data_IF_611672491464
#
_entry.id   IF_611672491464
#
_cell.length_a   1.000
_cell.length_b   1.000
_cell.length_c   1.000
_cell.angle_alpha   90.00
_cell.angle_beta   90.00
_cell.angle_gamma   90.00
#
_symmetry.space_group_name_H-M   'P 1'
#
loop_
_entity.id
_entity.type
_entity.pdbx_description
1 polymer ?
#
# COMPACT_ATOMS: atom_id res chain seq x y z
N UNK A 1 -39.33 -3.76 -20.51
CA UNK A 1 -38.33 -2.59 -21.05
C UNK A 1 -38.07 -1.37 -20.83
N UNK A 2 -37.08 -0.66 -21.24
CA UNK A 2 -36.39 0.55 -20.41
C UNK A 2 -34.99 1.09 -21.23
N UNK A 3 -34.88 2.52 -21.16
CA UNK A 3 -33.37 2.79 -21.64
C UNK A 3 -32.36 2.54 -21.08
N UNK A 4 -31.36 1.90 -21.13
CA UNK A 4 -30.19 1.37 -20.87
C UNK A 4 -29.22 2.64 -21.17
N UNK A 5 -28.40 3.26 -20.40
CA UNK A 5 -27.74 3.99 -20.94
C UNK A 5 -25.88 2.97 -20.30
N UNK A 6 -24.72 3.68 -20.94
CA UNK A 6 -23.71 2.91 -20.95
C UNK A 6 -22.50 4.17 -21.09
N UNK A 7 -21.85 4.52 -19.86
CA UNK A 7 -21.01 5.38 -19.90
C UNK A 7 -19.46 4.89 -19.30
N UNK A 8 -18.48 5.82 -19.96
CA UNK A 8 -17.09 5.72 -19.81
C UNK A 8 -16.02 6.72 -20.30
N UNK A 9 -14.81 6.54 -20.05
CA UNK A 9 -13.98 7.25 -20.62
C UNK A 9 -13.78 6.79 -21.80
N UNK A 10 -12.89 7.18 -22.70
CA UNK A 10 -12.20 5.63 -24.34
C UNK A 10 -11.58 5.16 -23.05
N UNK A 11 -11.36 4.19 -23.72
CA UNK A 11 -10.45 2.95 -23.52
C UNK A 11 -11.39 2.33 -22.10
N UNK A 12 -12.43 2.96 -21.50
CA UNK A 12 -12.97 1.99 -20.43
C UNK A 12 -14.10 0.47 -20.12
N UNK A 13 -14.10 0.13 -21.62
CA UNK A 13 -14.32 -0.85 -21.89
C UNK A 13 -16.60 -1.06 -21.90
N UNK A 14 -16.42 0.62 -22.31
CA UNK A 14 -17.73 0.61 -22.43
C UNK A 14 -18.87 -0.32 -23.72
N UNK A 15 -18.05 -0.27 -25.06
CA UNK A 15 -18.92 -1.07 -25.89
C UNK A 15 -18.36 -2.09 -25.80
N UNK A 16 -17.33 -2.87 -24.90
CA UNK A 16 -17.08 -4.21 -24.77
C UNK A 16 -18.26 -4.97 -23.98
N UNK A 17 -18.61 -3.82 -22.64
CA UNK A 17 -19.41 -4.24 -21.70
C UNK A 17 -21.16 -4.48 -22.25
N UNK A 18 -21.24 -3.45 -23.37
CA UNK A 18 -22.48 -3.62 -24.18
C UNK A 18 -22.32 -4.89 -25.01
N UNK A 19 -21.28 -5.12 -25.73
CA UNK A 19 -21.56 -6.14 -26.86
C UNK A 19 -21.85 -6.97 -25.63
N UNK A 20 -21.05 -7.73 -24.78
CA UNK A 20 -21.34 -8.87 -23.72
C UNK A 20 -22.91 -8.25 -22.90
N UNK A 21 -23.29 -7.56 -22.95
CA UNK A 21 -24.67 -7.27 -22.14
C UNK A 21 -25.80 -7.70 -23.42
N UNK A 22 -25.43 -7.84 -24.52
CA UNK A 22 -26.13 -8.10 -26.03
C UNK A 22 -26.16 -9.68 -26.26
N UNK A 23 -25.61 -9.96 -25.78
CA UNK A 23 -25.27 -11.90 -25.74
C UNK A 23 -26.29 -12.58 -25.41
N UNK A 24 -27.08 -12.05 -23.79
CA UNK A 24 -28.21 -12.79 -23.54
C UNK A 24 -29.61 -12.02 -24.37
N UNK A 25 -29.53 -11.57 -25.14
CA UNK A 25 -30.20 -10.85 -25.72
C UNK A 25 -30.88 -11.78 -27.38
N UNK A 26 -29.41 -11.96 -27.62
CA UNK A 26 -28.99 -12.88 -28.82
C UNK A 26 -29.45 -14.14 -29.09
N UNK A 27 -29.29 -14.94 -27.50
CA UNK A 27 -29.69 -16.13 -26.75
C UNK A 27 -31.16 -16.02 -26.82
N UNK A 28 -32.04 -15.22 -26.46
CA UNK A 28 -33.17 -14.51 -26.26
C UNK A 28 -33.88 -15.12 -27.89
N UNK A 29 -33.08 -14.88 -28.90
CA UNK A 29 -33.62 -14.19 -29.86
C UNK A 29 -34.01 -13.08 -31.05
N UNK A 30 -33.59 -12.24 -30.05
CA UNK A 30 -34.15 -10.96 -30.58
C UNK A 30 -33.02 -10.56 -31.06
N UNK A 31 -33.92 -9.53 -32.35
CA UNK A 31 -33.14 -8.73 -33.42
C UNK A 31 -32.48 -7.76 -32.76
N UNK A 32 -31.24 -8.03 -32.79
CA UNK A 32 -30.09 -6.75 -32.79
C UNK A 32 -30.09 -5.80 -33.67
N UNK A 33 -30.44 -4.44 -33.12
CA UNK A 33 -29.86 -3.37 -34.44
C UNK A 33 -28.72 -2.52 -33.84
N UNK A 34 -28.15 -1.74 -34.33
CA UNK A 34 -26.68 -1.51 -34.23
C UNK A 34 -26.54 -0.17 -35.12
N UNK A 35 -26.18 1.32 -34.48
CA UNK A 35 -25.74 2.30 -34.71
C UNK A 35 -24.21 2.40 -33.97
N UNK A 36 -23.56 3.14 -35.15
CA UNK A 36 -21.64 3.26 -34.82
C UNK A 36 -20.98 2.66 -34.14
N UNK A 37 -20.99 1.18 -34.12
CA UNK A 37 -19.96 0.26 -33.89
C UNK A 37 -19.98 -0.43 -35.36
N UNK A 38 -18.47 -0.49 -34.96
CA UNK A 38 -18.34 -1.25 -36.39
C UNK A 38 -17.16 -2.48 -35.89
N UNK A 39 -16.86 -3.06 -36.89
CA UNK A 39 -16.38 -4.50 -37.16
C UNK A 39 -16.92 -5.33 -35.97
N UNK A 40 -18.85 -5.72 -35.87
CA UNK A 40 -18.86 -6.35 -34.58
C UNK A 40 -19.39 -7.57 -35.39
N UNK A 41 -19.14 -9.09 -34.74
CA UNK A 41 -18.85 -10.49 -35.19
C UNK A 41 -20.47 -10.75 -34.58
N UNK A 42 -21.30 -10.19 -34.08
CA UNK A 42 -22.69 -10.86 -33.88
C UNK A 42 -23.90 -10.53 -35.02
N UNK A 43 -24.64 -10.86 -35.09
CA UNK A 43 -25.52 -10.82 -35.77
C UNK A 43 -26.56 -9.87 -35.35
N UNK A 44 -26.56 -8.86 -36.53
CA UNK A 44 -26.62 -7.56 -36.24
C UNK A 44 -27.61 -6.78 -37.62
N UNK A 45 -28.23 -6.15 -37.32
CA UNK A 45 -28.57 -4.81 -38.65
C UNK A 45 -28.12 -3.81 -38.24
N UNK A 46 -27.05 -3.31 -39.63
CA UNK A 46 -26.43 -1.72 -39.20
C UNK A 46 -27.71 -0.48 -39.72
N UNK A 47 -27.64 0.43 -38.69
CA UNK A 47 -28.54 1.22 -38.76
C UNK A 47 -27.66 2.92 -39.06
N UNK A 48 -27.95 3.45 -40.04
CA UNK A 48 -27.29 4.83 -40.35
C UNK A 48 -27.64 6.03 -39.54
N UNK A 49 -27.55 7.18 -39.29
CA UNK A 49 -28.14 8.20 -38.47
C UNK A 49 -29.71 8.71 -38.50
N UNK A 50 -29.85 8.29 -40.10
CA UNK A 50 -31.20 8.76 -40.42
C UNK A 50 -32.10 7.65 -39.90
N UNK A 51 -32.03 6.72 -40.29
CA UNK A 51 -32.77 5.33 -39.51
C UNK A 51 -32.92 5.69 -38.45
N UNK A 52 -31.76 5.84 -37.13
CA UNK A 52 -31.96 6.43 -36.07
C UNK A 52 -33.24 7.09 -35.91
N UNK A 53 -33.07 8.51 -36.09
CA UNK A 53 -34.12 9.39 -36.11
C UNK A 53 -35.23 8.80 -36.43
N UNK A 54 -35.27 7.73 -37.05
CA UNK A 54 -36.90 7.51 -37.56
C UNK A 54 -37.23 6.34 -36.99
N UNK A 55 -36.64 5.75 -36.01
CA UNK A 55 -36.60 4.38 -35.16
C UNK A 55 -37.94 3.86 -34.87
N UNK A 56 -38.68 4.68 -34.67
CA UNK A 56 -40.49 4.21 -34.39
C UNK A 56 -41.12 3.86 -35.31
N UNK A 57 -40.35 3.97 -37.27
CA UNK A 57 -40.92 3.52 -37.99
C UNK A 57 -40.21 2.43 -38.50
N UNK A 58 -38.77 2.21 -38.35
CA UNK A 58 -37.98 0.85 -38.91
C UNK A 58 -38.28 0.01 -37.63
N UNK A 59 -38.50 0.01 -36.46
CA UNK A 59 -37.87 -0.41 -35.41
C UNK A 59 -39.24 -2.36 -35.49
N UNK A 60 -38.81 -2.68 -35.03
CA UNK A 60 -39.93 -3.91 -35.20
C UNK A 60 -40.54 -4.29 -33.56
N UNK A 61 -41.16 -5.11 -33.04
CA UNK A 61 -41.28 -5.89 -31.44
C UNK A 61 -40.29 -6.32 -31.35
N UNK A 62 -40.27 -6.31 -30.28
CA UNK A 62 -39.03 -6.92 -29.21
C UNK A 62 -37.62 -6.76 -29.52
N UNK A 63 -37.40 -5.55 -30.53
CA UNK A 63 -35.83 -4.99 -31.03
C UNK A 63 -34.90 -4.61 -29.61
N UNK A 64 -33.67 -4.65 -30.08
CA UNK A 64 -33.00 -4.16 -29.38
C UNK A 64 -32.08 -2.96 -30.22
N UNK A 65 -32.38 -1.91 -29.83
CA UNK A 65 -31.70 -0.80 -30.59
C UNK A 65 -30.22 0.01 -29.82
N UNK A 66 -29.21 -0.12 -30.26
CA UNK A 66 -27.74 -0.03 -30.08
C UNK A 66 -27.43 1.22 -30.55
N UNK A 67 -26.94 2.67 -29.83
CA UNK A 67 -26.68 3.14 -30.47
C UNK A 67 -25.12 4.23 -29.25
N UNK A 68 -24.06 3.68 -30.17
CA UNK A 68 -22.67 4.26 -29.82
C UNK A 68 -22.85 5.67 -30.28
N UNK A 69 -21.55 6.20 -28.99
CA UNK A 69 -21.66 8.07 -29.51
C UNK A 69 -22.75 8.68 -29.59
N UNK A 70 -23.84 8.05 -29.05
CA UNK A 70 -25.42 8.94 -29.14
C UNK A 70 -25.30 10.33 -29.21
N UNK A 71 -24.62 11.32 -29.06
CA UNK A 71 -24.60 12.59 -28.91
C UNK A 71 -24.07 13.23 -30.11
N UNK A 72 -23.78 11.98 -31.26
CA UNK A 72 -23.80 12.31 -32.84
C UNK A 72 -25.27 12.29 -33.57
N UNK A 73 -26.39 11.84 -32.46
CA UNK A 73 -27.96 11.48 -32.65
C UNK A 73 -28.12 12.73 -32.47
N UNK A 74 -27.89 12.51 -30.69
CA UNK A 74 -29.38 13.12 -29.89
C UNK A 74 -28.26 14.08 -28.99
N UNK A 75 -27.59 15.26 -29.65
CA UNK A 75 -26.87 16.10 -28.92
C UNK A 75 -27.62 16.96 -27.51
N UNK A 76 -26.40 17.50 -26.47
CA UNK A 76 -27.01 18.27 -25.66
C UNK A 76 -27.62 20.19 -25.91
N UNK A 77 -29.03 19.93 -25.92
CA UNK A 77 -29.54 21.38 -26.39
C UNK A 77 -29.75 22.37 -25.25
N UNK A 78 -30.02 23.23 -25.24
CA UNK A 78 -30.46 24.37 -24.44
C UNK A 78 -31.88 23.59 -23.63
N UNK A 79 -32.26 24.72 -22.78
CA UNK A 79 -33.72 24.09 -22.22
C UNK A 79 -34.71 24.81 -22.96
N UNK A 80 -34.36 25.58 -24.16
CA UNK A 80 -35.86 26.35 -25.07
C UNK A 80 -35.71 25.58 -25.86
N UNK A 81 -35.24 24.79 -26.39
CA UNK A 81 -35.08 23.83 -27.43
C UNK A 81 -36.40 22.99 -27.58
N UNK A 82 -37.30 22.59 -27.91
CA UNK A 82 -38.06 21.69 -28.05
C UNK A 82 -37.47 20.51 -28.58
N UNK A 83 -37.84 19.11 -28.01
CA UNK A 83 -37.38 18.02 -28.38
C UNK A 83 -37.76 17.60 -29.70
N UNK A 84 -37.28 17.17 -30.51
CA UNK A 84 -37.50 16.53 -31.81
C UNK A 84 -38.60 15.22 -31.79
N UNK A 85 -39.45 14.88 -32.52
CA UNK A 85 -40.52 14.06 -32.55
C UNK A 85 -39.82 12.14 -32.41
N UNK A 86 -38.61 12.49 -32.48
CA UNK A 86 -37.33 11.01 -32.67
C UNK A 86 -37.48 10.90 -31.21
N UNK A 87 -37.35 11.79 -30.23
CA UNK A 87 -37.02 11.79 -28.96
C UNK A 87 -38.56 11.83 -28.20
N UNK A 88 -39.18 12.75 -28.78
CA UNK A 88 -40.73 12.82 -27.80
C UNK A 88 -41.17 11.28 -28.12
N UNK A 89 -41.24 10.41 -28.81
CA UNK A 89 -41.23 8.63 -29.28
C UNK A 89 -40.46 8.21 -28.76
N UNK A 90 -39.71 8.25 -27.42
CA UNK A 90 -38.60 7.83 -26.77
C UNK A 90 -39.79 7.31 -25.39
N UNK A 91 -40.74 8.55 -25.18
CA UNK A 91 -41.96 8.28 -23.62
C UNK A 91 -42.30 7.35 -23.75
N UNK A 92 -42.54 6.92 -25.43
CA UNK A 92 -43.55 5.57 -25.52
C UNK A 92 -42.66 5.00 -26.32
N UNK A 93 -41.06 4.16 -26.41
CA UNK A 93 -40.61 3.16 -26.65
C UNK A 93 -41.08 1.68 -26.11
N UNK A 94 -42.04 1.97 -24.66
CA UNK A 94 -42.62 0.24 -24.62
C UNK A 94 -43.79 -0.19 -25.07
N UNK A 95 -44.60 1.03 -25.90
CA UNK A 95 -45.52 0.58 -26.75
C UNK A 95 -45.31 0.35 -28.12
N UNK A 96 -43.79 0.56 -28.64
CA UNK A 96 -43.24 -0.13 -29.52
C UNK A 96 -42.63 -2.01 -29.26
N UNK A 97 -42.93 -1.80 -27.90
CA UNK A 97 -42.17 -3.46 -27.67
C UNK A 97 -40.77 -3.25 -27.63
N UNK A 98 -40.16 -2.16 -27.97
CA UNK A 98 -38.69 -2.22 -27.91
C UNK A 98 -37.80 -1.71 -26.29
N UNK A 99 -36.65 -2.33 -26.55
CA UNK A 99 -35.20 -1.53 -25.84
C UNK A 99 -34.31 -0.99 -26.49
N UNK A 100 -33.99 0.13 -25.85
CA UNK A 100 -32.80 1.35 -26.44
C UNK A 100 -31.53 0.80 -25.32
N UNK A 101 -30.26 0.63 -25.86
CA UNK A 101 -29.22 0.82 -25.37
C UNK A 101 -28.62 1.99 -25.22
N UNK A 102 -27.95 2.96 -25.30
CA UNK A 102 -27.58 4.01 -25.45
C UNK A 102 -25.84 4.66 -24.85
N UNK A 103 -24.72 4.79 -25.39
CA UNK A 103 -23.67 4.49 -25.31
C UNK A 103 -22.84 5.71 -25.24
N UNK A 104 -21.83 6.52 -24.11
CA UNK A 104 -21.64 8.06 -24.12
C UNK A 104 -20.39 8.14 -23.58
N UNK A 105 -19.96 8.89 -23.41
CA UNK A 105 -18.69 9.07 -23.00
C UNK A 105 -19.14 9.65 -21.43
N UNK A 106 -20.63 10.64 -21.27
CA UNK A 106 -20.52 10.39 -19.93
C UNK A 106 -22.09 11.37 -20.39
N UNK A 107 -23.20 11.56 -19.26
CA UNK A 107 -24.81 11.44 -19.77
C UNK A 107 -24.51 12.68 -19.90
N UNK A 108 -24.24 13.92 -19.87
CA UNK A 108 -24.76 14.99 -20.04
C UNK A 108 -24.31 15.79 -21.49
N UNK A 109 -23.31 14.42 -22.12
CA UNK A 109 -23.24 14.97 -23.40
C UNK A 109 -24.49 14.26 -24.38
N UNK A 110 -25.77 14.01 -23.67
CA UNK A 110 -26.77 13.50 -24.63
C UNK A 110 -28.08 14.42 -24.35
N UNK A 111 -28.98 14.39 -25.09
CA UNK A 111 -29.86 15.37 -25.13
C UNK A 111 -30.50 15.08 -23.43
N UNK A 112 -31.18 15.93 -22.34
CA UNK A 112 -32.14 15.78 -21.08
C UNK A 112 -33.11 15.46 -21.30
N UNK A 113 -33.69 15.10 -22.42
CA UNK A 113 -35.47 14.47 -22.21
C UNK A 113 -35.20 12.99 -22.79
N UNK A 114 -33.76 12.26 -23.25
CA UNK A 114 -33.07 11.12 -23.35
C UNK A 114 -32.60 11.02 -21.75
N UNK A 115 -31.85 11.70 -21.22
CA UNK A 115 -31.41 11.28 -19.91
C UNK A 115 -32.41 10.87 -18.90
N UNK A 116 -33.67 11.44 -18.59
CA UNK A 116 -34.89 11.93 -17.80
C UNK A 116 -35.40 10.17 -18.20
N UNK A 117 -35.51 9.82 -19.23
CA UNK A 117 -36.02 7.88 -19.56
C UNK A 117 -35.10 7.13 -19.37
N UNK A 118 -33.91 7.64 -19.37
CA UNK A 118 -33.33 6.07 -18.39
C UNK A 118 -33.65 5.60 -17.32
N UNK A 119 -34.22 4.02 -17.36
CA UNK A 119 -34.31 3.26 -16.46
C UNK A 119 -33.24 2.57 -15.81
N UNK A 120 -31.91 2.52 -16.78
CA UNK A 120 -30.65 1.78 -16.00
C UNK A 120 -29.89 2.67 -16.31
N UNK A 121 -28.28 2.52 -15.76
CA UNK A 121 -27.34 3.59 -16.41
C UNK A 121 -26.20 2.77 -15.92
N UNK A 122 -25.26 1.99 -16.38
CA UNK A 122 -24.02 1.32 -16.03
C UNK A 122 -22.64 2.33 -16.04
N UNK A 123 -22.09 2.85 -15.62
CA UNK A 123 -20.56 3.60 -15.48
C UNK A 123 -19.77 2.59 -15.33
N UNK A 124 -18.94 2.29 -16.00
CA UNK A 124 -18.05 1.22 -16.69
C UNK A 124 -16.42 2.13 -16.24
N UNK A 125 -15.62 2.26 -15.41
CA UNK A 125 -14.60 2.36 -15.07
C UNK A 125 -13.19 1.06 -14.69
N UNK A 126 -12.50 1.55 -16.12
CA UNK A 126 -11.49 0.63 -16.03
C UNK A 126 -10.64 0.34 -14.95
N UNK A 127 -10.27 -0.49 -14.63
CA UNK A 127 -9.13 -1.07 -13.16
C UNK A 127 -7.51 -1.40 -13.38
N UNK A 128 -6.87 -0.20 -12.87
CA UNK A 128 -5.26 -0.20 -13.31
C UNK A 128 -4.66 -0.65 -14.87
N UNK A 129 -5.14 -0.31 -15.42
CA UNK A 129 -5.17 -0.67 -17.27
C UNK A 129 -5.56 -2.32 -17.70
N UNK A 130 -5.88 -3.02 -16.32
CA UNK A 130 -6.28 -4.03 -16.90
C UNK A 130 -7.08 -4.68 -17.47
N UNK A 131 -7.22 -5.87 -17.55
CA UNK A 131 -8.56 -6.92 -18.40
C UNK A 131 -9.95 -6.35 -17.29
N UNK A 132 -9.79 -5.66 -16.60
CA UNK A 132 -10.93 -5.60 -15.60
C UNK A 132 -11.57 -4.00 -15.56
N UNK A 133 -13.00 -3.87 -15.27
CA UNK A 133 -13.46 -2.82 -14.62
C UNK A 133 -14.49 -2.79 -13.67
N UNK A 134 -14.34 -1.50 -12.93
CA UNK A 134 -15.75 -1.82 -11.82
C UNK A 134 -16.86 -0.83 -12.62
N UNK A 135 -18.24 -1.65 -12.47
CA UNK A 135 -19.41 -1.18 -12.67
C UNK A 135 -19.87 -0.37 -12.07
N UNK A 136 -20.48 0.81 -12.00
CA UNK A 136 -21.18 1.65 -11.05
C UNK A 136 -22.29 1.21 -11.71
N UNK A 137 -23.64 0.99 -11.29
CA UNK A 137 -24.98 0.67 -11.27
C UNK A 137 -25.90 1.71 -10.68
N UNK A 138 -27.57 2.23 -11.57
CA UNK A 138 -27.92 3.07 -10.71
C UNK A 138 -29.40 2.15 -11.37
N UNK A 139 -30.47 3.08 -11.15
CA UNK A 139 -31.72 2.79 -11.48
C UNK A 139 -32.69 4.37 -12.70
N UNK A 140 -31.24 5.03 -13.03
CA UNK A 140 -31.50 6.23 -13.24
C UNK A 140 -30.34 6.70 -13.53
N UNK A 141 -30.52 7.43 -14.57
CA UNK A 141 -29.27 8.26 -15.00
C UNK A 141 -28.53 9.39 -14.05
N UNK A 142 -27.54 9.13 -13.78
CA UNK A 142 -26.96 9.78 -12.63
C UNK A 142 -25.02 10.48 -13.43
N UNK A 143 -24.86 11.07 -12.66
CA UNK A 143 -23.68 12.15 -12.67
C UNK A 143 -22.67 11.43 -12.43
N UNK A 144 -21.32 10.69 -12.97
CA UNK A 144 -19.84 10.00 -12.01
C UNK A 144 -19.14 11.17 -11.47
N UNK A 145 -19.42 12.30 -11.86
CA UNK A 145 -18.33 13.77 -10.95
C UNK A 145 -19.49 13.85 -9.78
N UNK A 146 -20.21 13.63 -9.99
CA UNK A 146 -20.92 14.02 -8.36
C UNK A 146 -20.66 12.63 -7.20
N UNK A 147 -19.85 11.92 -7.22
CA UNK A 147 -20.12 10.88 -6.46
C UNK A 147 -20.25 9.04 -7.03
N UNK A 148 -19.83 8.46 -6.47
CA UNK A 148 -19.90 6.47 -6.67
C UNK A 148 -20.11 5.73 -5.46
N UNK A 149 -20.98 6.86 -4.81
CA UNK A 149 -21.21 6.32 -3.31
C UNK A 149 -22.40 5.20 -2.93
N UNK A 150 -23.61 5.70 -3.58
CA UNK A 150 -25.08 5.54 -4.21
C UNK A 150 -25.32 3.93 -5.59
N UNK A 151 -24.01 3.68 -6.23
CA UNK A 151 -23.68 2.88 -7.12
C UNK A 151 -23.68 1.70 -6.74
N UNK A 152 -24.82 0.66 -7.01
CA UNK A 152 -24.29 -0.77 -7.10
C UNK A 152 -22.67 -1.25 -7.67
N UNK A 153 -22.04 -1.78 -7.00
CA UNK A 153 -20.84 -1.93 -7.46
C UNK A 153 -20.32 -3.37 -7.89
N UNK A 154 -19.99 -3.84 -9.08
CA UNK A 154 -19.66 -4.72 -9.61
C UNK A 154 -18.53 -5.04 -10.20
N UNK A 155 -17.68 -5.80 -9.79
CA UNK A 155 -16.17 -5.90 -10.69
C UNK A 155 -16.38 -6.97 -11.51
N UNK A 156 -16.41 -6.73 -12.88
CA UNK A 156 -16.54 -7.15 -13.94
C UNK A 156 -14.88 -7.48 -14.80
N UNK A 157 -14.81 -8.85 -15.14
CA UNK A 157 -14.05 -9.01 -15.61
C UNK A 157 -13.83 -9.61 -17.40
N UNK A 158 -13.34 -8.47 -17.80
CA UNK A 158 -13.23 -8.62 -19.49
C UNK A 158 -13.43 -10.07 -20.00
N UNK A 159 -14.56 -10.47 -20.48
CA UNK A 159 -14.73 -11.89 -20.75
C UNK A 159 -13.91 -11.88 -22.24
N UNK A 160 -13.13 -12.76 -22.46
CA UNK A 160 -11.75 -13.61 -23.46
C UNK A 160 -12.73 -13.43 -24.87
N UNK A 161 -13.73 -13.95 -25.00
CA UNK A 161 -14.63 -14.47 -26.17
C UNK A 161 -15.56 -13.02 -26.74
N UNK A 162 -15.64 -12.02 -25.70
CA UNK A 162 -16.21 -10.91 -26.40
C UNK A 162 -15.35 -10.30 -27.29
N UNK A 163 -13.72 -10.51 -26.91
CA UNK A 163 -12.82 -9.43 -28.25
C UNK A 163 -13.24 -10.13 -29.17
N UNK A 164 -13.01 -11.65 -29.11
CA UNK A 164 -13.45 -12.00 -30.81
C UNK A 164 -14.93 -11.59 -31.65
N UNK A 165 -15.90 -11.05 -30.61
CA UNK A 165 -17.37 -10.62 -31.37
C UNK A 165 -16.88 -9.06 -31.98
N UNK A 166 -16.10 -8.35 -31.32
CA UNK A 166 -15.95 -7.13 -31.62
C UNK A 166 -14.38 -6.15 -31.98
N UNK A 167 -14.22 -5.55 -33.04
CA UNK A 167 -12.93 -5.13 -33.21
C UNK A 167 -12.41 -3.43 -33.14
N UNK A 168 -12.12 -3.48 -31.53
CA UNK A 168 -12.15 -1.74 -30.97
C UNK A 168 -10.72 -1.45 -31.80
N UNK A 169 -11.21 0.25 -32.09
CA UNK A 169 -10.27 0.75 -32.34
C UNK A 169 -8.91 1.00 -31.53
N UNK A 170 -9.35 1.38 -30.16
CA UNK A 170 -8.69 1.59 -29.09
C UNK A 170 -7.32 0.35 -29.01
N UNK A 171 -7.52 -0.80 -29.38
CA UNK A 171 -6.45 -1.81 -29.41
C UNK A 171 -5.44 -1.15 -29.59
N UNK A 172 -5.21 -0.40 -30.95
CA UNK A 172 -4.26 0.08 -31.21
C UNK A 172 -3.24 1.42 -30.49
N UNK A 173 -4.18 2.23 -29.22
CA UNK A 173 -3.53 3.10 -28.33
C UNK A 173 -3.34 2.30 -26.97
N UNK A 174 -2.58 1.42 -26.52
CA UNK A 174 -2.15 0.69 -25.64
C UNK A 174 -1.52 1.96 -24.45
N UNK A 175 -2.75 2.82 -23.77
CA UNK A 175 -2.50 3.10 -22.51
C UNK A 175 -1.32 2.16 -21.44
N UNK A 176 -0.16 2.13 -21.35
CA UNK A 176 0.30 1.75 -20.81
C UNK A 176 0.24 1.34 -18.62
N UNK A 177 -0.27 0.40 -18.59
CA UNK A 177 -1.37 -0.13 -17.49
C UNK A 177 0.23 0.35 -16.49
N UNK A 178 -0.98 0.78 -15.53
CA UNK A 178 0.40 1.79 -14.18
C UNK A 178 0.09 0.63 -13.10
N UNK A 179 0.41 -0.11 -12.67
CA UNK A 179 -0.56 -0.90 -11.94
C UNK A 179 0.14 -0.50 -10.57
N UNK A 180 -0.49 0.04 -9.42
CA UNK A 180 0.47 1.02 -8.44
C UNK A 180 1.46 0.09 -7.76
N UNK A 181 2.69 0.57 -7.73
CA UNK A 181 3.78 -0.11 -6.67
C UNK A 181 3.06 -0.41 -5.29
N UNK A 182 2.26 -0.18 -5.00
CA UNK A 182 1.90 -0.21 -3.27
C UNK A 182 1.53 -1.62 -3.11
N UNK A 183 0.65 -2.64 -4.60
CA UNK A 183 0.24 -3.61 -4.39
C UNK A 183 1.43 -4.94 -4.13
N UNK A 184 2.64 -4.34 -4.44
CA UNK A 184 3.90 -5.51 -4.85
C UNK A 184 4.59 -4.62 -3.43
N UNK A 185 4.57 -3.73 -2.71
CA UNK A 185 5.34 -3.08 -1.41
C UNK A 185 4.86 -4.31 -0.53
N UNK A 186 3.66 -3.79 -0.57
CA UNK A 186 2.97 -4.73 1.12
C UNK A 186 3.06 -5.92 1.36
N UNK A 187 2.88 -7.04 0.42
CA UNK A 187 3.32 -8.14 0.17
C UNK A 187 5.05 -8.14 0.72
N UNK A 188 5.76 -7.57 0.57
CA UNK A 188 7.26 -7.72 0.60
C UNK A 188 7.78 -7.03 1.92
N UNK A 189 6.86 -6.32 2.00
CA UNK A 189 7.05 -5.79 4.07
C UNK A 189 6.57 -6.63 4.76
N UNK A 190 5.53 -7.15 4.48
CA UNK A 190 4.62 -8.11 5.38
C UNK A 190 6.44 -9.30 5.63
N UNK A 191 6.74 -10.06 4.24
CA UNK A 191 7.70 -11.17 4.23
C UNK A 191 8.95 -10.20 5.39
N UNK A 192 9.15 -9.36 4.97
CA UNK A 192 10.03 -8.53 6.16
C UNK A 192 9.71 -8.53 7.52
N UNK A 193 9.05 -8.01 7.67
CA UNK A 193 8.59 -7.94 9.20
C UNK A 193 8.41 -9.25 9.69
N UNK A 194 7.49 -10.20 8.97
CA UNK A 194 8.07 -12.02 9.50
C UNK A 194 9.38 -12.06 9.68
N UNK A 195 9.97 -11.99 9.15
CA UNK A 195 11.62 -12.27 9.02
C UNK A 195 12.35 -11.80 9.83
N UNK A 196 12.37 -10.16 10.20
CA UNK A 196 13.41 -9.56 11.06
C UNK A 196 12.41 -10.09 12.55
N UNK A 197 11.22 -10.33 13.03
CA UNK A 197 10.34 -10.95 14.30
C UNK A 197 10.92 -12.13 14.57
N UNK A 198 10.88 -12.89 13.38
CA UNK A 198 11.61 -14.55 13.69
C UNK A 198 13.24 -14.11 14.35
N UNK A 199 13.98 -13.28 13.11
CA UNK A 199 15.31 -13.37 13.25
C UNK A 199 15.66 -12.27 14.90
N UNK A 200 14.05 -11.18 15.23
CA UNK A 200 14.83 -10.71 16.93
C UNK A 200 14.34 -11.68 17.88
N UNK A 201 12.94 -12.55 17.75
CA UNK A 201 12.72 -14.03 18.72
C UNK A 201 14.25 -14.37 18.61
N UNK A 202 14.79 -15.24 17.92
CA UNK A 202 15.80 -15.87 18.02
C UNK A 202 17.00 -15.13 18.40
N UNK A 203 17.04 -14.05 18.25
CA UNK A 203 18.50 -13.05 18.75
C UNK A 203 18.15 -12.96 20.47
N UNK A 204 16.63 -13.04 21.09
CA UNK A 204 16.42 -13.03 22.50
C UNK A 204 16.06 -14.33 22.83
N UNK A 205 16.15 -15.30 22.11
CA UNK A 205 16.16 -16.49 22.58
C UNK A 205 17.53 -16.74 22.73
N UNK A 206 18.74 -16.59 21.79
CA UNK A 206 20.00 -17.46 21.98
C UNK A 206 20.77 -16.99 23.00
N UNK A 207 20.13 -16.28 23.88
CA UNK A 207 21.23 -15.23 25.22
C UNK A 207 22.09 -13.91 24.50
N UNK A 208 21.57 -12.96 25.02
CA UNK A 208 23.00 -11.91 24.95
C UNK A 208 24.36 -12.59 25.03
N UNK A 209 24.75 -13.19 23.36
CA UNK A 209 26.13 -13.52 22.96
C UNK A 209 26.58 -12.16 22.58
N UNK A 210 27.77 -11.62 23.70
CA UNK A 210 28.75 -11.13 23.59
C UNK A 210 29.67 -11.62 22.95
N UNK A 211 29.48 -11.24 21.41
CA UNK A 211 30.55 -11.84 20.29
C UNK A 211 32.01 -11.05 20.15
N UNK A 212 32.96 -11.96 20.52
CA UNK A 212 34.31 -11.65 20.15
C UNK A 212 35.04 -10.53 19.75
N UNK A 213 35.59 -10.00 20.81
CA UNK A 213 37.11 -9.24 20.26
C UNK A 213 38.12 -10.17 20.48
N UNK A 214 38.28 -11.09 20.41
CA UNK A 214 39.87 -12.09 21.02
C UNK A 214 40.11 -12.24 19.27
N UNK A 215 40.12 -11.56 18.55
CA UNK A 215 40.71 -12.20 17.19
C UNK A 215 41.57 -11.29 16.58
N UNK A 216 42.35 -10.35 17.68
CA UNK A 216 43.07 -9.17 17.14
C UNK A 216 44.91 -9.31 17.91
N UNK A 217 45.34 -9.75 18.38
CA UNK A 217 46.10 -9.60 19.19
C UNK A 217 47.13 -11.00 19.27
N UNK A 218 47.16 -11.67 18.08
CA UNK A 218 48.33 -12.73 17.61
C UNK A 218 49.39 -12.72 16.89
N UNK A 219 49.55 -11.38 16.42
CA UNK A 219 50.74 -11.10 15.47
C UNK A 219 51.44 -10.21 15.91
N UNK A 220 51.86 -9.65 16.89
CA UNK A 220 52.59 -8.91 17.64
C UNK A 220 53.51 -9.11 18.69
N UNK A 221 53.16 -10.32 18.99
CA UNK A 221 54.91 -10.48 19.47
C UNK A 221 56.09 -11.73 19.12
N UNK A 222 56.60 -11.04 18.27
CA UNK A 222 58.07 -11.20 17.69
C UNK A 222 58.59 -9.92 17.17
N UNK A 223 59.27 -9.11 18.30
CA UNK A 223 60.58 -8.19 17.69
C UNK A 223 60.74 -7.63 18.83
N UNK A 224 61.68 -8.22 19.95
CA UNK A 224 62.75 -7.65 20.61
C UNK A 224 62.22 -6.70 21.88
N UNK A 225 62.80 -7.16 23.24
CA UNK A 225 64.23 -7.32 23.61
C UNK A 225 64.63 -6.47 24.78
N UNK A 226 64.87 -6.89 26.07
CA UNK A 226 65.38 -7.14 26.91
C UNK A 226 65.65 -5.72 27.32
N UNK A 227 65.05 -5.29 28.67
CA UNK A 227 65.73 -5.20 30.09
C UNK A 227 65.56 -5.27 31.24
N UNK A 228 66.20 -5.43 31.72
CA UNK A 228 65.65 -6.15 33.34
C UNK A 228 65.01 -5.66 34.66
N UNK A 229 64.78 -6.37 35.53
CA UNK A 229 64.44 -5.70 37.33
C UNK A 229 63.40 -5.16 37.45
N UNK A 230 62.37 -5.58 38.66
CA UNK A 230 62.69 -6.11 40.05
C UNK A 230 61.57 -6.14 40.35
N UNK A 231 61.84 -7.33 41.48
CA UNK A 231 60.69 -8.37 42.13
C UNK A 231 59.90 -7.42 42.88
N UNK A 232 58.84 -7.71 43.24
CA UNK A 232 57.99 -8.19 44.26
C UNK A 232 56.63 -8.28 44.25
N UNK A 233 56.41 -9.62 45.35
CA UNK A 233 54.96 -9.63 46.11
C UNK A 233 53.97 -10.58 45.63
N UNK A 234 53.88 -11.85 45.36
CA UNK A 234 52.93 -12.48 45.36
C UNK A 234 52.60 -12.84 47.02
N UNK A 235 51.40 -12.27 47.33
CA UNK A 235 50.35 -11.66 48.57
C UNK A 235 49.62 -10.43 48.64
N UNK A 236 49.24 -9.16 47.36
CA UNK A 236 48.48 -8.32 47.30
C UNK A 236 47.23 -8.27 46.71
N UNK A 237 47.10 -9.51 46.13
CA UNK A 237 45.69 -10.02 45.06
C UNK A 237 44.97 -9.96 45.62
N UNK A 238 44.34 -10.08 47.42
CA UNK A 238 42.98 -10.27 47.80
C UNK A 238 42.72 -9.10 48.90
N UNK A 239 43.88 -8.05 49.03
CA UNK A 239 43.51 -6.68 49.73
C UNK A 239 42.52 -5.91 49.15
N UNK A 240 41.52 -5.55 49.94
CA UNK A 240 40.64 -4.70 49.37
C UNK A 240 41.21 -2.92 49.74
N UNK A 241 41.57 -2.05 48.25
CA UNK A 241 41.96 -1.01 48.61
C UNK A 241 41.49 0.11 49.69
N UNK A 242 42.28 0.58 50.32
CA UNK A 242 42.08 1.42 51.42
C UNK A 242 41.94 3.20 51.04
N UNK A 243 42.46 3.18 49.96
CA UNK A 243 42.81 4.64 49.47
C UNK A 243 41.84 4.95 48.19
N UNK A 244 41.82 4.06 46.88
CA UNK A 244 41.03 4.56 45.80
C UNK A 244 39.77 3.85 45.63
N UNK A 245 38.85 4.11 45.16
CA UNK A 245 37.39 3.53 45.05
C UNK A 245 37.22 4.01 43.42
N UNK A 246 36.00 2.84 42.46
CA UNK A 246 35.91 3.52 41.70
C UNK A 246 34.60 4.29 41.47
N UNK A 247 34.76 5.59 40.99
CA UNK A 247 34.04 6.73 41.04
C UNK A 247 32.97 6.53 39.68
N UNK A 248 33.35 6.04 38.49
CA UNK A 248 32.58 6.35 37.10
C UNK A 248 33.66 4.95 36.07
N UNK A 249 33.09 5.19 34.68
CA UNK A 249 33.75 4.25 33.60
C UNK A 249 32.99 5.51 32.69
N UNK A 250 33.56 5.89 31.65
CA UNK A 250 33.61 6.39 30.64
C UNK A 250 34.33 5.01 29.21
N UNK A 251 34.17 6.02 27.87
CA UNK A 251 35.18 5.30 26.87
C UNK A 251 35.29 6.84 25.91
N UNK A 252 36.37 7.33 25.06
CA UNK A 252 37.07 7.82 24.56
C UNK A 252 37.55 7.08 23.41
N UNK A 253 37.34 6.71 22.31
CA UNK A 253 37.48 6.89 20.61
C UNK A 253 37.57 4.95 21.12
N UNK A 254 36.66 4.54 21.73
CA UNK A 254 36.34 3.36 21.72
C UNK A 254 36.92 2.56 22.63
N UNK A 255 38.16 3.17 23.22
CA UNK A 255 38.59 2.58 24.44
C UNK A 255 37.67 2.69 25.99
N UNK A 256 37.80 2.05 26.42
CA UNK A 256 37.06 1.86 28.10
C UNK A 256 38.39 2.64 29.26
N UNK A 257 37.56 3.30 30.12
CA UNK A 257 38.11 3.59 30.94
C UNK A 257 37.54 3.59 32.57
N UNK A 258 38.39 3.54 33.55
CA UNK A 258 37.42 3.15 34.63
C UNK A 258 37.89 4.45 35.50
N UNK A 259 37.33 5.62 35.64
CA UNK A 259 37.83 7.12 37.06
C UNK A 259 37.74 6.00 38.26
N UNK A 260 38.81 6.27 39.36
CA UNK A 260 39.17 6.18 40.82
C UNK A 260 39.11 7.59 41.40
N UNK A 261 38.93 7.48 42.34
CA UNK A 261 38.51 8.59 43.23
C UNK A 261 39.43 8.31 44.92
N UNK A 262 40.17 9.03 45.59
CA UNK A 262 40.75 9.21 46.42
C UNK A 262 39.55 9.63 47.70
N UNK A 263 39.85 9.67 48.98
CA UNK A 263 38.57 10.82 49.84
C UNK A 263 39.18 11.89 50.14
N UNK A 264 40.34 12.61 49.41
CA UNK A 264 40.72 14.06 49.62
C UNK A 264 40.52 14.36 48.01
N UNK A 265 39.40 13.49 47.25
CA UNK A 265 38.87 14.09 45.93
C UNK A 265 39.89 14.10 44.90
N UNK A 266 41.25 13.54 44.39
CA UNK A 266 42.66 13.02 43.58
C UNK A 266 41.57 12.09 42.73
N UNK A 267 41.86 11.84 41.28
CA UNK A 267 41.00 11.50 40.40
C UNK A 267 42.40 10.39 40.08
N UNK A 268 41.74 9.73 39.49
CA UNK A 268 43.15 8.32 38.48
C UNK A 268 42.30 7.95 37.35
N UNK A 269 42.95 7.93 36.45
CA UNK A 269 42.53 7.21 35.23
C UNK A 269 43.28 5.71 35.00
N UNK A 270 42.57 4.66 34.96
CA UNK A 270 42.83 3.23 34.58
C UNK A 270 42.67 2.62 33.46
N UNK A 271 42.75 2.02 32.38
CA UNK A 271 42.38 1.09 31.43
C UNK A 271 41.31 -0.04 31.78
N UNK A 272 39.99 0.23 31.42
CA UNK A 272 38.77 -1.01 32.06
C UNK A 272 39.68 -2.53 31.51
N UNK A 273 40.51 -2.62 30.45
CA UNK A 273 41.07 -3.99 30.33
C UNK A 273 41.46 -4.49 31.65
N UNK A 274 41.42 -3.79 32.73
CA UNK A 274 42.03 -4.76 34.25
C UNK A 274 41.08 -4.83 35.05
N UNK A 275 39.63 -4.31 34.73
CA UNK A 275 38.75 -3.99 35.93
C UNK A 275 37.22 -5.41 34.73
N UNK A 276 36.76 -5.50 35.83
CA UNK A 276 35.80 -6.71 35.30
C UNK A 276 34.18 -6.16 36.02
N UNK A 277 32.95 -6.67 35.62
CA UNK A 277 31.70 -5.81 36.06
C UNK A 277 31.16 -4.93 35.47
N UNK A 278 29.46 -5.20 35.59
CA UNK A 278 29.07 -3.92 35.30
C UNK A 278 28.56 -3.17 36.08
N UNK A 279 28.01 -2.09 35.60
CA UNK A 279 27.29 -1.03 36.84
C UNK A 279 28.34 -0.73 38.01
N UNK A 280 27.63 -0.99 39.44
CA UNK A 280 27.69 -0.74 40.85
C UNK A 280 28.57 -2.37 41.14
N UNK A 281 28.73 -3.59 40.09
CA UNK A 281 29.34 -4.42 40.05
C UNK A 281 31.31 -4.28 39.86
N UNK A 282 31.56 -3.32 39.28
CA UNK A 282 33.10 -3.24 38.83
C UNK A 282 34.25 -2.76 40.10
N UNK A 283 35.07 -4.13 39.64
CA UNK A 283 36.11 -4.62 40.65
C UNK A 283 37.61 -4.79 39.36
N UNK A 284 38.94 -4.05 40.21
CA UNK A 284 39.61 -3.73 39.30
C UNK A 284 41.42 -4.45 40.47
N UNK A 285 42.00 -4.44 39.66
CA UNK A 285 43.18 -4.43 40.48
C UNK A 285 44.15 -3.18 40.30
N UNK A 286 44.80 -2.07 40.91
CA UNK A 286 45.20 -1.14 41.34
C UNK A 286 46.55 -0.96 42.31
N UNK A 287 47.79 -1.17 41.61
CA UNK A 287 49.16 -0.83 42.22
C UNK A 287 49.05 -2.17 43.53
N UNK A 288 48.49 -3.32 43.07
CA UNK A 288 48.24 -4.76 43.24
C UNK A 288 47.16 -4.79 44.54
N UNK A 289 46.22 -3.90 44.93
CA UNK A 289 45.11 -4.17 45.76
C UNK A 289 43.99 -4.00 44.83
N UNK A 290 42.52 -4.76 45.76
CA UNK A 290 41.41 -4.59 44.58
C UNK A 290 40.59 -3.49 45.19
N UNK A 291 39.94 -2.66 44.09
CA UNK A 291 39.44 -1.70 44.06
C UNK A 291 38.35 -1.81 43.41
N UNK A 292 37.23 -1.32 44.20
CA UNK A 292 35.65 -1.35 43.74
C UNK A 292 35.00 -0.36 44.02
N UNK A 293 34.00 0.11 44.28
CA UNK A 293 32.82 0.80 44.73
C UNK A 293 32.62 1.21 45.87
N UNK A 294 33.34 0.13 46.66
CA UNK A 294 32.60 0.28 48.09
C UNK A 294 34.29 0.48 48.69
N UNK A 295 34.93 0.40 48.16
CA UNK A 295 36.68 0.30 48.34
C UNK A 295 36.88 1.62 48.68
N UNK A 296 38.14 2.29 49.78
CA UNK A 296 38.81 3.33 49.91
C UNK A 296 37.81 4.20 51.18
N UNK A 297 36.76 3.33 51.59
CA UNK A 297 36.40 3.51 53.15
C UNK A 297 36.57 2.65 53.79
N UNK A 298 37.38 3.31 54.71
CA UNK A 298 37.60 2.45 55.97
C UNK A 298 36.64 2.38 57.16
N UNK A 299 36.40 1.45 58.18
CA UNK A 299 35.40 1.13 58.64
C UNK A 299 35.21 2.09 59.66
N UNK A 300 34.09 2.42 60.34
CA UNK A 300 34.03 3.22 61.14
C UNK A 300 34.61 2.38 62.59
N UNK A 301 35.16 2.39 63.29
CA UNK A 301 35.61 1.75 64.78
C UNK A 301 34.85 2.65 65.41
N UNK A 302 33.88 2.08 65.98
CA UNK A 302 33.07 2.95 67.34
C UNK A 302 33.36 2.03 68.28
N UNK A 303 34.13 2.74 69.29
CA UNK A 303 34.27 2.87 70.47
C UNK A 303 33.83 3.44 71.31
N UNK A 304 32.92 4.07 71.83
CA UNK A 304 32.85 4.20 73.06
C UNK A 304 31.32 4.74 73.15
N UNK A 305 30.27 3.86 73.60
CA UNK A 305 29.69 3.22 75.04
C UNK A 305 29.17 4.36 75.76
N UNK A 306 27.91 4.14 76.04
CA UNK A 306 27.11 4.49 77.48
C UNK A 306 26.68 5.87 77.31
N UNK A 307 25.36 6.21 77.78
CA UNK A 307 24.44 5.69 78.39
C UNK A 307 23.22 6.20 78.64
N UNK A 308 21.59 5.71 78.36
CA UNK A 308 20.88 6.07 79.14
C UNK A 308 20.42 7.63 79.63
N UNK A 309 19.69 7.90 79.15
CA UNK A 309 18.24 9.07 80.33
C UNK A 309 17.36 9.56 79.52
N UNK A 310 16.10 9.14 79.43
CA UNK A 310 14.75 9.30 79.91
C UNK A 310 13.92 10.74 79.10
#
# INVERSE_FOLDING_TARGET
>A
MAITLVTGVPGSGKTLWSVWSLEKEIKAGRRIVVNGIRDLAIDHEMWDDDMVREWHKHCKPNDVIVIDEVQRIWPPVSASVKASEDIEKLHVHRHFGVDILVITQHPNRMNKTIRDLVGRHVHVRRLFGGRRAMLYEWDHAHNPNSGLKDAVKTVWGYPKKVFDLYTSAELHTKPKAVIPKALFILPIAAVVAVVLAWKGFKSVSGGFGVHDGAKAAQNAFLASGAVAGDGLGAGRADKASEVWRVAGQYAIDGRGYVLLADRHGNFRRESADHFKGETLGVTGLVDGERVAVWTGAAASNDKNAVGVGK
#
